data_IF_242810747940
#
_entry.id   IF_242810747940
#
_cell.length_a   1.000
_cell.length_b   1.000
_cell.length_c   1.000
_cell.angle_alpha   90.00
_cell.angle_beta   90.00
_cell.angle_gamma   90.00
#
_symmetry.space_group_name_H-M   'P 1'
#
loop_
_entity.id
_entity.type
_entity.pdbx_description
1 polymer ?
#
# COMPACT_ATOMS: atom_id res chain seq x y z
N UNK A 1 -7.12 2.59 -16.92
CA UNK A 1 -7.21 3.90 -16.22
C UNK A 1 -8.53 3.96 -15.37
N UNK A 2 -9.41 3.63 -15.63
CA UNK A 2 -10.94 3.51 -14.87
C UNK A 2 -10.41 1.80 -13.96
N UNK A 3 -10.35 0.85 -14.60
CA UNK A 3 -10.52 -0.33 -13.72
C UNK A 3 -9.37 -0.31 -12.19
N UNK A 4 -8.13 0.19 -12.45
CA UNK A 4 -7.11 0.37 -11.44
C UNK A 4 -7.97 1.63 -10.44
N UNK A 5 -8.12 2.58 -10.61
CA UNK A 5 -9.20 3.62 -9.95
C UNK A 5 -10.21 2.85 -9.26
N UNK A 6 -10.95 2.08 -10.15
CA UNK A 6 -12.15 1.20 -9.34
C UNK A 6 -12.19 0.55 -7.90
N UNK A 7 -10.83 -0.51 -8.33
CA UNK A 7 -10.34 -1.61 -7.92
C UNK A 7 -9.30 -1.07 -6.54
N UNK A 8 -8.77 0.50 -6.56
CA UNK A 8 -8.45 0.98 -5.20
C UNK A 8 -9.38 1.38 -4.42
N UNK A 9 -10.27 2.07 -5.15
CA UNK A 9 -11.94 2.59 -4.42
C UNK A 9 -12.35 1.41 -3.28
N UNK A 10 -12.42 0.06 -4.20
CA UNK A 10 -13.19 -1.01 -3.49
C UNK A 10 -12.38 -1.53 -2.64
N UNK A 11 -10.82 -1.39 -2.67
CA UNK A 11 -10.03 -1.90 -1.46
C UNK A 11 -10.26 -1.02 -0.44
N UNK A 12 -10.27 0.20 -0.66
CA UNK A 12 -10.03 1.37 0.38
C UNK A 12 -11.16 1.10 0.82
N UNK A 13 -12.75 0.94 0.39
CA UNK A 13 -13.80 0.24 1.50
C UNK A 13 -13.60 -0.91 1.88
N UNK A 14 -12.81 -1.96 1.19
CA UNK A 14 -12.91 -3.22 1.85
C UNK A 14 -12.42 -2.84 3.42
N UNK A 15 -11.17 -2.14 3.46
CA UNK A 15 -10.46 -1.75 4.49
C UNK A 15 -11.10 -1.08 5.52
N UNK A 16 -11.85 0.33 5.07
CA UNK A 16 -12.39 0.70 6.32
C UNK A 16 -13.49 -0.21 6.74
N UNK A 17 -14.31 -0.69 6.11
CA UNK A 17 -15.33 -1.90 6.77
C UNK A 17 -14.40 -2.65 7.59
N UNK A 18 -13.27 -3.15 7.48
CA UNK A 18 -12.70 -4.28 8.33
C UNK A 18 -12.16 -3.60 9.59
N UNK A 19 -11.71 -2.59 9.63
CA UNK A 19 -11.37 -1.24 10.71
C UNK A 19 -12.60 -1.43 11.29
N UNK A 20 -13.59 -0.41 10.67
CA UNK A 20 -15.03 -0.60 11.69
C UNK A 20 -15.50 -1.59 12.08
N UNK A 21 -14.81 -2.84 11.85
CA UNK A 21 -15.21 -3.68 12.21
C UNK A 21 -14.51 -4.45 13.00
N UNK A 22 -13.50 -3.53 14.27
CA UNK A 22 -12.41 -3.90 14.82
C UNK A 22 -10.78 -4.55 14.28
N UNK A 23 -10.83 -4.28 13.55
CA UNK A 23 -9.66 -5.39 12.97
C UNK A 23 -8.35 -4.63 13.73
N UNK A 24 -7.17 -5.27 14.23
CA UNK A 24 -6.54 -5.36 15.22
C UNK A 24 -5.60 -4.10 14.19
N UNK A 25 -4.27 -3.84 14.78
CA UNK A 25 -3.44 -3.40 14.04
C UNK A 25 -2.70 -3.99 13.36
N UNK A 26 -2.16 -4.15 12.46
CA UNK A 26 -0.76 -4.68 11.69
C UNK A 26 0.19 -4.58 12.78
N UNK A 27 1.08 -5.84 12.57
CA UNK A 27 3.00 -5.51 12.61
C UNK A 27 3.13 -5.85 11.45
N UNK A 28 2.55 -6.39 10.89
CA UNK A 28 3.48 -6.34 9.39
C UNK A 28 2.28 -6.48 8.07
N UNK A 29 2.81 -5.51 7.07
CA UNK A 29 1.77 -5.41 5.67
C UNK A 29 2.62 -5.67 4.50
N UNK A 30 2.42 -6.69 4.07
CA UNK A 30 3.36 -7.16 2.40
C UNK A 30 1.94 -6.90 1.61
N UNK A 31 2.62 -5.78 0.26
CA UNK A 31 1.92 -5.54 -0.94
C UNK A 31 2.52 -5.74 -2.24
N UNK A 32 2.09 -6.87 -2.08
CA UNK A 32 2.23 -7.71 -3.82
C UNK A 32 1.41 -7.93 -4.46
N UNK A 33 1.77 -8.73 -5.60
CA UNK A 33 1.02 -9.22 -6.78
C UNK A 33 1.46 -9.43 -8.14
N UNK A 34 1.44 -8.95 -8.75
CA UNK A 34 2.20 -8.74 -10.24
C UNK A 34 3.18 -8.04 -10.17
N UNK A 35 2.14 -6.31 -10.20
CA UNK A 35 3.49 -4.99 -9.97
C UNK A 35 2.84 -4.13 -10.06
N UNK A 36 3.05 -3.72 -8.82
CA UNK A 36 2.12 -3.27 -7.37
C UNK A 36 2.51 -1.75 -8.00
N UNK A 37 3.76 -1.05 -9.17
CA UNK A 37 4.53 -0.18 -9.59
C UNK A 37 3.36 0.12 -10.93
N UNK A 38 2.70 -0.61 -11.47
CA UNK A 38 1.98 -0.12 -12.38
C UNK A 38 0.52 0.33 -12.06
N UNK A 39 0.12 0.87 -10.75
CA UNK A 39 -0.11 1.71 -9.46
C UNK A 39 0.10 3.13 -9.44
N UNK A 40 -0.13 4.27 -9.86
CA UNK A 40 0.50 5.39 -9.18
C UNK A 40 1.00 5.25 -7.39
N UNK A 41 2.10 5.48 -6.84
CA UNK A 41 2.71 5.01 -5.75
C UNK A 41 1.85 5.80 -4.87
N UNK A 42 1.52 7.41 -5.17
CA UNK A 42 0.53 7.97 -4.43
C UNK A 42 -1.12 7.30 -3.63
N UNK A 43 -1.57 6.81 -4.72
CA UNK A 43 -3.01 6.56 -4.64
C UNK A 43 -2.59 4.79 -3.75
N UNK A 44 -1.88 3.86 -4.18
CA UNK A 44 -1.03 2.79 -3.40
C UNK A 44 -0.86 3.42 -1.98
N UNK A 45 -0.27 4.50 -1.42
CA UNK A 45 0.22 4.81 -0.08
C UNK A 45 -1.42 5.62 0.38
N UNK A 46 -2.45 6.36 -0.24
CA UNK A 46 -3.17 6.21 0.01
C UNK A 46 -4.68 5.10 0.83
N UNK A 47 -4.14 3.97 0.16
CA UNK A 47 -5.00 2.05 0.11
C UNK A 47 -4.04 2.00 1.75
N UNK A 48 -2.66 2.04 2.23
CA UNK A 48 -1.99 1.79 3.15
C UNK A 48 -2.56 2.69 4.42
N UNK A 49 -2.32 4.03 3.96
CA UNK A 49 -3.21 4.87 5.15
C UNK A 49 -4.43 4.67 5.69
N UNK A 50 -5.16 3.48 5.33
CA UNK A 50 -6.46 3.17 5.58
C UNK A 50 -6.27 2.29 6.61
N UNK A 51 -5.10 1.33 7.29
CA UNK A 51 -4.87 0.20 7.96
C UNK A 51 -4.29 0.78 9.10
N UNK A 52 -4.71 0.60 10.27
CA UNK A 52 -4.07 0.72 11.64
C UNK A 52 -2.61 -0.41 11.82
N UNK A 53 -1.59 0.64 11.73
CA UNK A 53 -0.62 0.00 12.31
C UNK A 53 0.59 0.09 13.29
N UNK A 54 0.69 -1.39 14.10
CA UNK A 54 1.39 -1.26 15.16
C UNK A 54 3.06 -0.06 14.86
N UNK A 55 3.01 0.26 16.27
CA UNK A 55 4.59 0.79 16.16
C UNK A 55 5.58 -0.24 15.55
N UNK A 56 6.24 0.24 15.20
CA UNK A 56 7.98 -0.79 14.19
C UNK A 56 6.65 -1.85 13.23
N UNK A 57 5.51 -1.71 12.99
CA UNK A 57 5.10 -2.52 11.99
C UNK A 57 6.28 -2.33 10.67
N UNK A 58 6.41 -3.69 10.03
CA UNK A 58 6.93 -4.26 8.64
C UNK A 58 6.32 -3.56 8.28
N UNK A 59 6.12 -2.29 6.77
CA UNK A 59 5.62 -2.57 6.04
C UNK A 59 6.44 -2.90 4.22
N UNK A 60 6.21 -4.04 3.57
CA UNK A 60 7.27 -4.36 2.07
C UNK A 60 6.33 -3.90 1.21
N UNK A 61 6.61 -3.07 0.30
CA UNK A 61 6.11 -3.63 -1.55
C UNK A 61 7.46 -4.09 -2.29
N UNK A 62 6.27 -5.11 -2.92
CA UNK A 62 6.97 -5.73 -4.33
C UNK A 62 7.38 -4.34 -5.70
N UNK A 63 8.86 -4.29 -5.62
CA UNK A 63 8.78 -3.50 -6.68
C UNK A 63 9.15 -4.31 -7.64
N UNK A 64 9.13 -4.01 -9.05
CA UNK A 64 9.65 -4.62 -10.71
C UNK A 64 11.30 -3.61 -10.41
N UNK A 65 12.26 -4.37 -10.51
CA UNK A 65 13.42 -3.26 -10.79
C UNK A 65 13.58 -2.90 -11.95
N UNK A 66 12.96 -3.03 -13.43
CA UNK A 66 13.15 -2.20 -14.48
C UNK A 66 11.97 -1.12 -14.62
N UNK A 67 11.00 -1.09 -13.52
CA UNK A 67 9.66 0.02 -13.37
C UNK A 67 10.17 1.07 -11.95
N UNK A 68 10.69 0.75 -11.41
CA UNK A 68 10.90 1.20 -10.18
C UNK A 68 11.78 2.54 -10.49
N UNK A 69 11.46 3.70 -9.89
CA UNK A 69 11.67 4.89 -10.25
C UNK A 69 12.46 5.52 -8.39
N UNK A 70 13.39 6.59 -8.46
CA UNK A 70 13.21 7.48 -7.48
C UNK A 70 12.21 8.03 -6.50
N UNK A 71 11.47 8.47 -7.45
CA UNK A 71 10.30 9.27 -7.21
C UNK A 71 9.42 8.48 -6.39
N UNK A 72 8.85 7.30 -7.25
CA UNK A 72 8.40 6.00 -6.34
C UNK A 72 9.06 5.85 -5.01
N UNK A 73 10.31 5.78 -4.53
CA UNK A 73 10.81 5.04 -3.92
C UNK A 73 10.80 6.19 -2.58
N UNK A 74 10.98 7.39 -3.08
CA UNK A 74 10.43 8.88 -2.22
C UNK A 74 8.78 8.37 -1.43
N UNK A 75 8.21 8.09 -2.23
CA UNK A 75 6.85 8.54 -2.09
C UNK A 75 6.39 7.26 -0.93
N UNK A 76 7.03 6.10 -1.51
CA UNK A 76 6.76 4.53 -0.83
C UNK A 76 7.11 5.13 0.82
N UNK A 77 8.70 5.59 0.78
CA UNK A 77 8.99 5.53 2.16
C UNK A 77 8.14 7.09 2.83
N UNK A 78 7.84 7.81 2.23
CA UNK A 78 6.72 8.64 3.01
C UNK A 78 5.68 8.25 3.44
N UNK A 79 4.91 7.32 2.66
CA UNK A 79 3.77 6.82 3.24
C UNK A 79 3.92 5.14 3.96
N UNK A 80 5.40 5.26 4.76
CA UNK A 80 5.94 4.61 5.93
C UNK A 80 6.14 3.19 5.15
N UNK A 81 6.29 3.51 3.86
CA UNK A 81 7.29 1.51 3.81
C UNK A 81 8.44 1.89 3.89
N UNK A 82 9.15 0.60 4.73
CA UNK A 82 10.29 0.36 5.24
C UNK A 82 11.11 -0.96 4.91
N UNK A 83 10.80 -1.17 3.89
CA UNK A 83 11.09 -2.72 3.20
C UNK A 83 10.64 -2.74 1.65
N UNK A 84 11.16 -3.29 0.24
CA UNK A 84 11.01 -3.22 -0.75
C UNK A 84 11.44 -4.86 -0.82
N UNK A 85 10.63 -5.54 -1.90
CA UNK A 85 11.01 -6.71 -2.22
C UNK A 85 10.52 -7.15 -3.54
#
# INVERSE_FOLDING_TARGET
HQLTTDYLAAMRAHIKRSVANAMPTATSVFIGGGTPTLVPAAELMSVLAEIPLAVGCEVTVECNPDDITLEMMQTFRAGGVNRIS
#
